data_IF_894178012555
#
_entry.id   IF_894178012555
#
_cell.length_a   1.000
_cell.length_b   1.000
_cell.length_c   1.000
_cell.angle_alpha   90.00
_cell.angle_beta   90.00
_cell.angle_gamma   90.00
#
_symmetry.space_group_name_H-M   'P 1'
#
loop_
_entity.id
_entity.type
_entity.pdbx_description
1 polymer ?
#
# COMPACT_ATOMS: atom_id res chain seq x y z
N UNK A 1 1.48 22.46 -0.86
CA UNK A 1 0.92 21.27 -1.25
C UNK A 1 1.45 20.37 -2.33
N UNK A 2 2.08 20.31 -3.28
CA UNK A 2 2.63 19.13 -3.72
C UNK A 2 3.84 18.52 -3.17
N UNK A 3 4.24 18.96 -1.65
CA UNK A 3 5.11 18.23 -1.04
C UNK A 3 3.84 17.62 0.14
N UNK A 4 2.68 18.08 0.40
CA UNK A 4 1.96 17.29 1.61
C UNK A 4 1.94 16.24 0.51
N UNK A 5 1.35 16.04 -0.76
CA UNK A 5 0.66 15.22 -1.66
C UNK A 5 2.34 13.81 -2.01
N UNK A 6 3.02 14.11 -2.38
CA UNK A 6 4.30 13.18 -2.20
C UNK A 6 4.30 12.41 -0.74
N UNK A 7 4.59 13.28 0.16
CA UNK A 7 4.39 13.14 1.57
C UNK A 7 3.67 11.97 1.64
N UNK A 8 2.01 12.07 1.48
CA UNK A 8 0.96 10.69 1.35
C UNK A 8 0.84 10.14 0.65
N UNK A 9 2.08 10.19 -0.64
CA UNK A 9 2.61 8.57 -1.25
C UNK A 9 3.15 8.32 -1.15
N UNK A 10 4.44 8.78 -0.77
CA UNK A 10 5.46 7.94 0.30
C UNK A 10 4.80 7.14 1.74
N UNK A 11 4.59 7.53 1.88
CA UNK A 11 3.60 7.15 3.47
C UNK A 11 2.90 5.69 3.28
N UNK A 12 1.88 5.94 1.99
CA UNK A 12 1.23 4.85 1.70
C UNK A 12 1.97 3.51 0.66
N UNK A 13 2.98 4.33 0.47
CA UNK A 13 4.22 3.34 -0.16
C UNK A 13 4.94 2.61 0.57
N UNK A 14 5.58 3.09 1.70
CA UNK A 14 6.30 2.96 3.17
C UNK A 14 5.28 2.05 3.54
N UNK A 15 4.18 2.35 3.80
CA UNK A 15 2.83 1.02 4.53
C UNK A 15 2.65 -0.24 4.00
N UNK A 16 2.92 0.07 2.65
CA UNK A 16 2.71 -1.27 1.72
C UNK A 16 3.85 -1.95 2.04
N UNK A 17 4.84 -1.50 1.78
CA UNK A 17 6.63 -2.03 1.84
C UNK A 17 6.62 -2.70 3.11
N UNK A 18 6.54 -1.75 3.85
CA UNK A 18 6.74 -2.56 5.61
C UNK A 18 5.79 -3.83 6.23
N UNK A 19 4.35 -3.73 5.38
CA UNK A 19 3.36 -4.65 6.05
C UNK A 19 4.18 -5.90 5.84
N UNK A 20 5.29 -6.35 4.84
CA UNK A 20 5.86 -7.56 4.37
C UNK A 20 7.11 -7.94 4.75
N UNK A 21 7.51 -9.19 4.85
CA UNK A 21 9.47 -9.06 4.68
C UNK A 21 10.12 -8.86 3.65
N UNK A 22 9.55 -9.00 2.80
CA UNK A 22 10.38 -8.66 1.50
C UNK A 22 10.57 -7.40 1.11
N UNK A 23 9.33 -6.26 1.57
CA UNK A 23 8.76 -4.83 1.27
C UNK A 23 10.13 -4.25 2.02
N UNK A 24 10.35 -4.86 3.10
CA UNK A 24 11.50 -4.04 3.96
C UNK A 24 12.73 -4.69 3.86
N UNK A 25 12.80 -5.43 3.39
CA UNK A 25 14.65 -6.37 2.37
C UNK A 25 14.78 -5.21 1.53
N UNK A 26 13.69 -5.39 0.43
CA UNK A 26 13.67 -4.51 -0.89
C UNK A 26 14.02 -2.79 -0.54
N UNK A 27 13.31 -2.15 1.13
CA UNK A 27 13.35 -0.53 0.74
C UNK A 27 15.01 -0.89 1.52
N UNK A 28 15.95 -1.32 1.99
CA UNK A 28 17.04 -1.61 2.91
C UNK A 28 17.99 -1.77 1.35
N UNK A 29 17.91 -2.55 0.67
CA UNK A 29 18.57 -2.87 -0.18
C UNK A 29 18.60 -1.94 -1.17
N UNK A 30 17.59 -1.46 -1.71
CA UNK A 30 17.57 0.27 -2.51
C UNK A 30 18.17 1.01 -1.54
N UNK A 31 18.83 1.89 -1.90
CA UNK A 31 19.29 3.50 -1.90
C UNK A 31 19.54 4.53 -2.26
N UNK A 32 18.62 5.69 -1.38
CA UNK A 32 18.91 6.90 -2.36
C UNK A 32 17.62 7.15 -3.12
N UNK A 33 17.87 7.61 -4.05
CA UNK A 33 16.59 7.94 -5.60
C UNK A 33 15.98 6.62 -5.70
N UNK A 34 16.47 5.27 -5.44
CA UNK A 34 15.82 4.31 -6.31
C UNK A 34 14.98 3.99 -5.10
N UNK A 35 15.04 4.19 -4.08
CA UNK A 35 14.08 3.74 -2.95
C UNK A 35 12.94 4.82 -2.91
N UNK A 36 12.88 6.04 -3.32
CA UNK A 36 11.86 7.17 -3.11
C UNK A 36 11.18 6.26 -4.25
N UNK A 37 12.01 6.53 -5.74
CA UNK A 37 11.27 5.75 -6.64
C UNK A 37 10.13 4.58 -6.61
N UNK A 38 10.75 3.84 -5.48
CA UNK A 38 10.21 2.43 -5.29
C UNK A 38 8.74 2.88 -4.55
N UNK A 39 9.18 3.85 -3.08
CA UNK A 39 7.71 4.08 -2.50
C UNK A 39 7.04 4.89 -3.25
N UNK A 40 7.25 5.28 -4.24
CA UNK A 40 5.87 6.35 -4.78
C UNK A 40 5.25 5.43 -6.01
N UNK A 41 5.79 4.39 -6.05
CA UNK A 41 4.99 3.23 -7.78
C UNK A 41 4.17 2.42 -6.14
N UNK A 42 4.39 2.40 -5.42
CA UNK A 42 3.44 1.46 -3.82
C UNK A 42 2.76 2.14 -3.47
N UNK A 43 2.79 4.02 -3.51
CA UNK A 43 2.32 4.30 -2.81
C UNK A 43 1.18 4.45 -3.87
N UNK A 44 1.23 5.16 -5.53
CA UNK A 44 0.56 5.06 -6.32
C UNK A 44 -1.29 4.15 -6.53
N UNK A 45 -0.14 3.36 -6.61
CA UNK A 45 -0.99 1.62 -6.98
C UNK A 45 -2.55 1.58 -5.87
N UNK A 46 -1.72 2.43 -4.33
CA UNK A 46 -3.49 2.55 -3.57
C UNK A 46 -3.67 3.62 -3.78
N UNK A 47 -3.61 4.57 -4.31
CA UNK A 47 -3.82 5.79 -4.04
C UNK A 47 -4.65 5.91 -5.49
N UNK A 48 -4.51 5.23 -6.32
CA UNK A 48 -5.51 4.97 -7.57
C UNK A 48 -6.61 4.63 -7.27
N UNK A 49 -7.13 3.65 -6.64
CA UNK A 49 -8.13 2.86 -6.47
C UNK A 49 -8.94 3.38 -5.01
N UNK A 50 -8.39 4.03 -4.35
CA UNK A 50 -8.52 4.71 -3.73
C UNK A 50 -9.67 6.06 -3.80
N UNK A 51 -8.89 6.68 -4.86
CA UNK A 51 -9.25 8.07 -5.48
C UNK A 51 -11.06 7.34 -6.18
N UNK A 52 -10.81 6.39 -6.95
CA UNK A 52 -11.88 6.03 -7.48
C UNK A 52 -13.02 5.45 -6.61
N UNK A 53 -12.58 5.09 -5.66
CA UNK A 53 -13.59 5.07 -4.47
C UNK A 53 -14.41 6.01 -4.06
N UNK A 54 -13.35 6.98 -3.49
CA UNK A 54 -13.83 8.61 -3.26
C UNK A 54 -14.71 9.06 -4.60
N UNK A 55 -14.39 8.97 -5.39
CA UNK A 55 -15.35 9.20 -6.80
C UNK A 55 -17.00 8.57 -6.30
N UNK A 56 -16.89 7.18 -6.76
CA UNK A 56 -18.42 6.67 -6.72
C UNK A 56 -18.70 6.66 -5.22
N UNK A 57 -18.16 6.64 -3.94
CA UNK A 57 -18.93 6.74 -3.22
C UNK A 57 -19.28 7.77 -2.36
N UNK A 58 -18.44 8.61 -2.23
CA UNK A 58 -18.89 10.62 -1.78
C UNK A 58 -18.83 11.26 -2.82
N UNK A 59 -18.98 11.29 -4.09
CA UNK A 59 -18.87 12.77 -4.72
C UNK A 59 -20.02 12.24 -5.55
N UNK A 60 -20.30 10.74 -6.69
CA UNK A 60 -20.99 10.73 -7.42
C UNK A 60 -22.90 10.68 -6.45
N UNK A 61 -22.89 10.44 -5.30
CA UNK A 61 -23.81 10.11 -4.60
C UNK A 61 -24.20 11.71 -4.36
N UNK A 62 -23.42 12.62 -3.75
CA UNK A 62 -23.45 14.12 -3.04
C UNK A 62 -24.21 14.69 -4.76
N UNK A 63 -23.68 14.37 -5.82
CA UNK A 63 -23.71 14.85 -7.26
C UNK A 63 -25.49 14.52 -7.48
N UNK A 64 -25.56 13.14 -7.24
CA UNK A 64 -26.98 12.60 -7.54
C UNK A 64 -28.21 13.64 -6.81
N UNK A 65 -27.73 13.43 -5.19
CA UNK A 65 -28.54 14.13 -4.45
C UNK A 65 -28.69 15.80 -4.85
N UNK A 66 -27.50 16.25 -5.42
CA UNK A 66 -27.66 17.50 -5.35
C UNK A 66 -28.69 17.72 -7.06
N UNK A 67 -28.48 16.95 -7.87
CA UNK A 67 -29.46 16.39 -9.13
C UNK A 67 -31.03 16.37 -8.91
N UNK A 68 -31.51 15.88 -7.81
CA UNK A 68 -32.30 15.26 -7.14
C UNK A 68 -33.18 16.49 -6.43
N UNK A 69 -32.45 17.09 -5.89
CA UNK A 69 -32.86 18.65 -5.14
C UNK A 69 -33.23 19.47 -6.47
N UNK A 70 -32.11 20.12 -7.43
CA UNK A 70 -32.56 20.67 -8.09
C UNK A 70 -33.88 20.27 -9.21
N UNK A 71 -34.28 19.11 -8.92
CA UNK A 71 -35.14 18.45 -9.57
C UNK A 71 -36.95 19.50 -9.44
N UNK A 72 -36.04 18.88 -7.96
CA UNK A 72 -37.79 19.10 -6.81
C UNK A 72 -37.60 20.64 -6.83
N UNK A 73 -36.72 21.85 -6.65
CA UNK A 73 -36.52 23.18 -6.82
C UNK A 73 -37.23 23.45 -8.13
N UNK A 74 -36.92 22.79 -9.34
CA UNK A 74 -37.68 23.56 -10.65
C UNK A 74 -39.90 23.19 -10.42
N UNK A 75 -40.14 22.29 -9.52
CA UNK A 75 -41.19 22.13 -9.43
C UNK A 75 -42.10 23.14 -8.39
N UNK A 76 -41.13 23.59 -7.36
CA UNK A 76 -41.76 24.49 -5.97
C UNK A 76 -40.94 26.07 -5.99
N UNK A 77 -40.43 26.26 -7.42
CA UNK A 77 -39.79 27.77 -7.70
C UNK A 77 -39.27 28.15 -6.62
N UNK A 78 -38.61 27.30 -5.65
CA UNK A 78 -37.73 27.72 -5.05
C UNK A 78 -36.23 28.00 -5.44
N UNK A 79 -35.26 29.27 -4.73
CA UNK A 79 -33.93 29.22 -5.04
C UNK A 79 -33.00 28.45 -4.55
N UNK A 80 -33.05 27.63 -4.37
CA UNK A 80 -31.59 26.55 -4.00
C UNK A 80 -30.35 26.49 -4.79
N UNK A 81 -29.28 26.49 -4.37
CA UNK A 81 -27.74 26.57 -5.00
C UNK A 81 -27.17 25.00 -4.73
N UNK A 82 -28.01 23.49 -5.27
CA UNK A 82 -27.63 22.49 -4.83
C UNK A 82 -26.32 22.41 -5.09
N UNK A 83 -25.54 22.36 -6.30
CA UNK A 83 -24.37 22.20 -6.84
C UNK A 83 -22.97 23.22 -5.94
N UNK A 84 -23.64 24.23 -5.71
CA UNK A 84 -23.15 25.37 -5.12
C UNK A 84 -22.75 25.49 -3.98
N UNK A 85 -23.58 24.07 -3.10
CA UNK A 85 -23.49 23.77 -1.75
C UNK A 85 -22.18 22.59 -1.46
N UNK A 86 -22.55 21.62 -2.94
CA UNK A 86 -21.38 20.23 -2.95
C UNK A 86 -20.35 21.20 -3.22
N UNK A 87 -20.02 21.66 -3.92
CA UNK A 87 -18.91 22.26 -4.19
C UNK A 87 -18.34 23.11 -3.22
N UNK A 88 -18.90 23.62 -2.53
CA UNK A 88 -17.98 24.50 -0.72
C UNK A 88 -17.98 23.54 0.17
N UNK A 89 -18.54 22.74 0.14
CA UNK A 89 -18.59 21.57 0.93
C UNK A 89 -17.03 20.43 0.82
N UNK A 90 -16.98 20.16 -0.27
CA UNK A 90 -15.48 19.22 -1.12
C UNK A 90 -14.34 20.54 -1.22
N UNK A 91 -14.77 21.55 -1.65
CA UNK A 91 -13.74 23.01 -1.40
C UNK A 91 -13.36 23.41 -0.12
N UNK A 92 -13.96 23.05 1.04
CA UNK A 92 -13.95 23.14 2.00
C UNK A 92 -12.44 23.38 2.72
N UNK A 93 -11.85 24.55 3.42
CA UNK A 93 -10.08 24.72 3.75
C UNK A 93 -10.19 23.79 4.67
N UNK A 94 -9.64 22.46 5.10
CA UNK A 94 -9.72 22.03 6.78
C UNK A 94 -8.04 22.31 7.18
N UNK A 95 -6.90 22.92 6.38
CA UNK A 95 -5.73 23.11 7.00
C UNK A 95 -4.69 23.63 5.68
N UNK A 96 -4.35 24.60 5.73
CA UNK A 96 -3.32 25.36 4.40
C UNK A 96 -3.27 24.57 3.22
N UNK A 97 -4.86 24.89 2.86
CA UNK A 97 -4.88 24.75 1.22
C UNK A 97 -5.25 22.88 1.32
N UNK A 98 -5.73 22.50 2.61
CA UNK A 98 -5.96 20.81 1.89
C UNK A 98 -7.04 20.93 2.25
N UNK A 99 -8.35 20.33 1.08
CA UNK A 99 -9.65 20.33 0.89
C UNK A 99 -10.07 19.00 1.78
N UNK A 100 -11.60 19.67 1.71
CA UNK A 100 -11.68 17.96 2.23
C UNK A 100 -11.85 16.92 1.16
N UNK A 101 -11.99 17.46 0.13
CA UNK A 101 -11.75 16.16 -1.04
C UNK A 101 -10.46 15.56 -0.79
N UNK A 102 -9.57 16.33 -0.71
CA UNK A 102 -8.33 15.32 -0.24
C UNK A 102 -8.03 14.59 1.04
N UNK A 103 -8.53 15.06 1.92
CA UNK A 103 -9.27 14.10 3.17
C UNK A 103 -9.78 13.05 2.95
N UNK A 104 -10.70 13.02 1.98
CA UNK A 104 -11.53 11.71 1.75
C UNK A 104 -10.77 11.08 1.05
N UNK A 105 -9.77 11.49 -0.17
CA UNK A 105 -9.29 10.38 -0.72
C UNK A 105 -8.25 9.59 -0.05
N UNK A 106 -7.43 10.31 0.77
CA UNK A 106 -6.28 9.55 2.06
C UNK A 106 -7.26 8.59 2.70
N UNK A 107 -8.25 8.92 3.26
CA UNK A 107 -9.26 7.55 4.00
C UNK A 107 -9.90 6.54 2.90
N UNK A 108 -10.50 7.06 1.97
CA UNK A 108 -10.53 5.73 1.32
C UNK A 108 -9.43 4.86 0.90
N UNK A 109 -8.34 5.69 0.43
CA UNK A 109 -7.13 5.10 0.11
C UNK A 109 -6.62 4.28 1.20
N UNK A 110 -6.52 4.58 2.44
CA UNK A 110 -6.42 3.75 3.43
C UNK A 110 -7.59 2.54 3.84
N UNK A 111 -8.92 2.65 3.55
CA UNK A 111 -9.50 2.08 3.19
C UNK A 111 -9.40 0.52 2.80
N UNK A 112 -9.35 1.27 1.94
CA UNK A 112 -9.23 0.43 0.61
C UNK A 112 -7.43 -0.72 0.59
N UNK A 113 -6.46 -0.25 1.07
CA UNK A 113 -5.08 -0.77 1.37
C UNK A 113 -5.94 -1.81 2.99
N UNK A 114 -6.82 -1.54 3.87
CA UNK A 114 -7.13 -1.91 4.47
C UNK A 114 -7.78 -3.17 4.52
N UNK A 115 -8.77 -3.54 3.68
CA UNK A 115 -9.54 -4.08 3.26
C UNK A 115 -9.00 -5.16 2.49
N UNK A 116 -8.27 -4.92 1.68
CA UNK A 116 -7.28 -5.81 0.48
C UNK A 116 -6.42 -6.67 1.69
N UNK A 117 -5.59 -5.76 2.30
CA UNK A 117 -4.83 -6.60 3.39
C UNK A 117 -4.84 -7.57 3.72
N UNK A 118 -6.21 -7.02 4.82
CA UNK A 118 -6.89 -8.50 5.61
C UNK A 118 -7.19 -9.40 4.81
N UNK A 119 -7.94 -9.44 3.49
CA UNK A 119 -7.94 -10.50 2.61
C UNK A 119 -6.43 -10.81 2.03
N UNK A 120 -5.57 -10.39 2.21
CA UNK A 120 -4.37 -10.96 2.05
C UNK A 120 -3.46 -11.25 2.68
N UNK A 121 -3.97 -11.22 4.26
CA UNK A 121 -3.24 -12.22 5.21
C UNK A 121 -4.05 -13.14 5.59
N UNK A 122 -5.30 -13.53 5.07
CA UNK A 122 -5.80 -15.00 4.94
C UNK A 122 -5.54 -15.59 3.98
N UNK A 123 -5.06 -14.86 2.91
CA UNK A 123 -4.26 -16.25 1.94
C UNK A 123 -2.91 -16.25 1.71
N UNK A 124 -2.25 -17.50 1.64
CA UNK A 124 -0.67 -17.37 1.14
C UNK A 124 -0.24 -16.66 0.27
N UNK A 125 -0.45 -15.93 -0.50
CA UNK A 125 -0.60 -14.99 -1.73
C UNK A 125 1.11 -14.47 -1.48
N UNK A 126 1.61 -13.88 0.08
CA UNK A 126 2.73 -13.92 0.78
C UNK A 126 3.49 -14.65 -0.29
N UNK A 127 3.32 -16.09 -0.11
CA UNK A 127 4.27 -16.94 -0.69
C UNK A 127 4.21 -17.15 -2.52
N UNK A 128 3.48 -17.02 -2.89
CA UNK A 128 3.32 -16.88 -4.15
C UNK A 128 4.30 -15.27 -5.36
N UNK A 129 4.24 -14.11 -4.02
CA UNK A 129 4.57 -13.40 -4.56
C UNK A 129 6.22 -13.30 -4.50
N UNK A 130 6.99 -14.45 -3.54
CA UNK A 130 8.45 -14.48 -3.35
C UNK A 130 8.90 -15.60 -4.20
N UNK A 131 7.82 -16.39 -4.91
CA UNK A 131 8.75 -17.49 -5.81
C UNK A 131 9.31 -17.20 -6.81
N UNK A 132 8.86 -15.49 -7.88
CA UNK A 132 8.96 -15.60 -8.75
C UNK A 132 9.95 -14.14 -8.89
N UNK A 133 10.95 -13.83 -8.10
CA UNK A 133 11.67 -12.44 -7.95
C UNK A 133 13.40 -13.06 -7.67
N UNK A 134 13.13 -13.89 -6.21
CA UNK A 134 14.61 -14.64 -6.40
C UNK A 134 14.62 -15.27 -6.10
N UNK A 135 15.76 -16.35 -6.94
CA UNK A 135 15.35 -17.76 -6.94
C UNK A 135 16.37 -18.62 -6.04
N UNK A 136 17.38 -17.63 -5.43
CA UNK A 136 18.30 -18.25 -4.61
C UNK A 136 17.51 -18.02 -3.22
N UNK A 137 16.62 -17.32 -2.78
CA UNK A 137 15.74 -16.87 -2.17
C UNK A 137 14.96 -18.43 -1.86
N UNK A 138 14.41 -18.10 -2.60
CA UNK A 138 12.71 -19.27 -2.74
C UNK A 138 13.29 -20.57 -2.12
N UNK A 139 14.49 -21.03 -3.18
CA UNK A 139 15.20 -22.48 -2.48
C UNK A 139 15.71 -22.26 -1.15
N UNK A 140 16.00 -21.49 -0.44
CA UNK A 140 16.23 -20.91 1.01
C UNK A 140 14.85 -21.16 1.86
N UNK A 141 14.19 -20.69 1.56
CA UNK A 141 12.77 -20.59 2.50
C UNK A 141 11.89 -21.92 1.70
N UNK A 142 11.87 -22.64 0.41
CA UNK A 142 11.92 -24.16 0.39
C UNK A 142 12.15 -24.71 1.31
N UNK A 143 13.45 -24.50 1.64
CA UNK A 143 14.37 -25.65 2.32
C UNK A 143 14.18 -25.25 4.07
N UNK A 144 13.34 -23.99 4.69
CA UNK A 144 13.18 -24.11 5.43
C UNK A 144 11.91 -24.48 5.78
N UNK A 145 10.85 -24.42 4.72
CA UNK A 145 9.44 -24.53 4.99
C UNK A 145 9.66 -26.42 5.34
N UNK A 146 10.37 -26.88 4.27
CA UNK A 146 10.32 -28.75 3.87
C UNK A 146 11.58 -29.16 5.44
N UNK A 147 12.32 -28.45 5.41
CA UNK A 147 13.15 -28.84 7.09
C UNK A 147 14.62 -29.72 5.75
N UNK A 148 14.54 -29.20 4.53
CA UNK A 148 15.71 -30.11 3.69
C UNK A 148 16.85 -29.41 3.93
N UNK A 149 17.84 -30.04 3.77
CA UNK A 149 19.07 -29.82 3.88
C UNK A 149 19.58 -28.76 3.21
N UNK A 150 20.48 -27.93 3.12
CA UNK A 150 20.90 -27.46 2.13
C UNK A 150 22.61 -27.23 2.24
N UNK A 151 23.00 -27.13 0.84
CA UNK A 151 24.56 -27.27 0.87
C UNK A 151 25.07 -25.92 0.29
N UNK A 152 25.68 -24.91 1.07
CA UNK A 152 25.98 -23.51 0.64
C UNK A 152 27.31 -23.55 0.86
N UNK A 153 28.23 -23.31 -0.35
CA UNK A 153 29.36 -22.74 -1.08
C UNK A 153 30.04 -21.61 -0.97
N UNK A 154 30.64 -20.81 0.11
CA UNK A 154 31.04 -19.78 -0.20
C UNK A 154 32.18 -19.73 -0.69
N UNK A 155 32.88 -18.11 -1.10
CA UNK A 155 33.83 -17.81 -1.64
C UNK A 155 35.38 -18.10 -1.21
N UNK A 156 34.81 -18.11 -0.04
CA UNK A 156 36.82 -18.77 1.36
C UNK A 156 36.66 -20.14 1.33
N UNK A 157 35.68 -20.86 0.32
CA UNK A 157 35.75 -22.23 -0.08
C UNK A 157 35.49 -23.15 1.07
N UNK A 158 34.78 -22.31 1.98
CA UNK A 158 34.29 -23.03 3.57
C UNK A 158 32.54 -23.80 2.69
N UNK A 159 32.33 -24.72 3.44
CA UNK A 159 31.22 -25.64 2.75
C UNK A 159 30.10 -25.47 4.12
N UNK A 160 29.48 -25.47 4.41
CA UNK A 160 28.15 -25.13 5.24
C UNK A 160 27.11 -26.19 4.56
N UNK A 161 26.91 -27.18 5.83
CA UNK A 161 25.93 -28.49 5.61
C UNK A 161 24.69 -28.22 6.27
N UNK A 162 23.76 -28.01 6.04
CA UNK A 162 22.73 -28.72 7.45
C UNK A 162 21.37 -28.04 7.13
N UNK A 163 20.05 -27.91 8.33
CA UNK A 163 19.01 -27.28 8.13
C UNK A 163 18.83 -26.15 8.47
N UNK A 164 18.10 -25.19 7.83
CA UNK A 164 17.70 -23.78 8.00
C UNK A 164 17.19 -23.68 9.09
N UNK A 165 16.95 -23.04 10.01
CA UNK A 165 16.14 -22.27 11.38
C UNK A 165 15.24 -21.46 10.66
N UNK A 166 13.97 -21.83 10.53
CA UNK A 166 12.93 -20.71 10.33
C UNK A 166 12.49 -19.56 10.84
N UNK A 167 12.98 -19.81 12.32
CA UNK A 167 12.28 -18.92 13.52
C UNK A 167 13.32 -17.32 12.84
N UNK A 168 14.53 -17.33 12.42
CA UNK A 168 15.41 -16.16 12.02
C UNK A 168 14.90 -15.55 10.99
N UNK A 169 14.09 -15.47 10.04
CA UNK A 169 13.59 -14.62 8.71
C UNK A 169 12.47 -13.07 9.44
N UNK A 170 12.00 -13.69 10.95
CA UNK A 170 11.34 -12.76 11.49
C UNK A 170 12.24 -11.71 12.03
N UNK A 171 13.52 -12.20 12.45
CA UNK A 171 14.26 -11.30 13.18
C UNK A 171 14.78 -10.34 12.42
N UNK A 172 14.33 -8.86 12.73
CA UNK A 172 14.73 -7.85 11.52
C UNK A 172 16.17 -7.24 11.18
N UNK A 173 17.34 -7.92 12.27
CA UNK A 173 18.73 -7.14 12.26
C UNK A 173 19.58 -8.00 11.35
N UNK A 174 19.51 -9.00 11.02
CA UNK A 174 20.75 -10.07 10.85
C UNK A 174 20.46 -10.60 9.62
N UNK A 175 21.20 -10.33 8.42
CA UNK A 175 21.77 -10.40 7.38
C UNK A 175 22.56 -12.22 7.63
N UNK A 176 21.61 -12.98 8.28
CA UNK A 176 22.73 -14.83 8.69
C UNK A 176 21.24 -15.60 8.23
N UNK A 177 22.31 -16.45 8.34
CA UNK A 177 21.37 -18.02 8.00
C UNK A 177 22.17 -18.82 8.71
N UNK A 178 21.39 -18.77 9.65
CA UNK A 178 21.53 -20.20 10.98
C UNK A 178 21.42 -21.82 10.53
N UNK A 179 22.32 -22.70 10.04
CA UNK A 179 22.16 -23.92 10.01
C UNK A 179 22.55 -24.98 10.80
N UNK A 180 21.63 -25.63 11.22
CA UNK A 180 22.21 -26.67 12.70
C UNK A 180 22.58 -28.17 11.43
#
# INVERSE_FOLDING_TARGET
MWLVFILVVLCFGYLKLTSTPFGKITLRRNQGWEAYAHLAKNGIEILIPGLLLTLSVAVMPLYILATLVYLVELFIELEIKPYAFVYRILSFDVYRKVYVFDVLVICFSYFYYYQKHIDEANKQAWKESFKNQDAVLNIIFEAAETQTPLRISLKSRKVYIGIIESEQFEREDIDNIVIV
#
